data_IF_255300426319
#
_entry.id   IF_255300426319
#
_cell.length_a   1.000
_cell.length_b   1.000
_cell.length_c   1.000
_cell.angle_alpha   90.00
_cell.angle_beta   90.00
_cell.angle_gamma   90.00
#
_symmetry.space_group_name_H-M   'P 1'
#
loop_
_entity.id
_entity.type
_entity.pdbx_description
1 polymer ?
#
# COMPACT_ATOMS: atom_id res chain seq x y z
N UNK A 1 -2.80 8.53 -11.78
CA UNK A 1 -2.22 7.91 -11.29
C UNK A 1 -0.54 7.95 -11.05
N UNK A 2 -0.12 8.50 -12.22
CA UNK A 2 1.53 8.27 -12.21
C UNK A 2 2.21 9.50 -11.03
N UNK A 3 1.46 10.46 -11.02
CA UNK A 3 1.57 11.42 -9.82
C UNK A 3 1.68 11.55 -8.50
N UNK A 4 0.90 10.35 -8.17
CA UNK A 4 0.21 10.12 -7.06
C UNK A 4 1.71 8.80 -6.86
N UNK A 5 1.51 7.93 -7.46
CA UNK A 5 2.46 6.98 -7.41
C UNK A 5 3.88 7.43 -7.32
N UNK A 6 4.32 8.04 -7.89
CA UNK A 6 5.54 8.66 -7.81
C UNK A 6 5.79 9.46 -6.53
N UNK A 7 4.88 10.01 -6.09
CA UNK A 7 5.07 10.80 -4.70
C UNK A 7 5.14 9.83 -3.61
N UNK A 8 4.67 8.98 -3.61
CA UNK A 8 4.11 7.73 -2.60
C UNK A 8 5.51 6.95 -2.50
N UNK A 9 6.41 6.68 -3.76
CA UNK A 9 7.81 6.19 -4.30
C UNK A 9 8.51 6.81 -3.80
N UNK A 10 8.46 8.48 -3.69
CA UNK A 10 9.80 9.51 -3.56
C UNK A 10 9.52 9.37 -1.76
N UNK A 11 9.04 9.04 -0.87
CA UNK A 11 8.75 9.64 0.41
C UNK A 11 8.40 8.53 0.77
N UNK A 12 8.36 7.26 0.58
CA UNK A 12 9.10 5.61 1.40
C UNK A 12 10.39 5.94 2.03
N UNK A 13 11.89 6.37 1.24
CA UNK A 13 12.86 6.19 1.77
C UNK A 13 12.90 7.35 3.04
N UNK A 14 12.23 8.12 2.90
CA UNK A 14 12.13 9.40 4.02
C UNK A 14 11.78 8.43 5.23
N UNK A 15 10.94 8.15 4.87
CA UNK A 15 10.01 6.81 6.47
C UNK A 15 10.65 5.59 6.06
N UNK A 16 12.06 5.33 5.91
CA UNK A 16 12.57 4.33 6.21
C UNK A 16 12.00 2.97 5.46
N UNK A 17 11.04 3.04 4.63
CA UNK A 17 10.83 2.03 3.55
C UNK A 17 11.14 1.65 2.48
N UNK A 18 11.77 0.67 1.79
CA UNK A 18 12.29 0.47 0.54
C UNK A 18 10.89 -0.73 -0.29
N UNK A 19 10.96 0.00 -1.52
CA UNK A 19 9.71 -1.28 -2.58
C UNK A 19 11.35 -2.44 -2.35
N UNK A 20 10.70 -3.82 -1.79
CA UNK A 20 11.78 -5.27 -1.75
C UNK A 20 10.67 -6.08 -2.99
N UNK A 21 9.49 -5.81 -3.37
CA UNK A 21 9.19 -6.64 -4.67
C UNK A 21 7.99 -5.90 -5.11
N UNK A 22 7.58 -5.50 -6.44
CA UNK A 22 6.20 -5.38 -6.71
C UNK A 22 5.50 -7.01 -7.20
N UNK A 23 4.58 -7.11 -6.84
CA UNK A 23 3.89 -8.36 -6.76
C UNK A 23 3.17 -8.30 -8.42
N UNK A 24 3.18 -9.39 -8.92
CA UNK A 24 2.59 -9.85 -10.48
C UNK A 24 1.61 -10.54 -10.07
N UNK A 25 0.40 -10.83 -11.10
CA UNK A 25 -0.58 -11.21 -11.22
C UNK A 25 -1.64 -11.06 -9.91
N UNK A 26 -2.02 -9.76 -10.37
CA UNK A 26 -2.84 -9.39 -9.07
C UNK A 26 -4.25 -9.57 -9.87
N UNK A 27 -5.38 -9.39 -8.44
CA UNK A 27 -7.01 -9.93 -8.70
C UNK A 27 -7.22 -8.31 -9.55
N UNK A 28 -8.85 -8.35 -9.94
CA UNK A 28 -8.99 -7.35 -10.70
C UNK A 28 -9.20 -6.22 -9.91
N UNK A 29 -9.34 -6.11 -8.52
CA UNK A 29 -9.71 -4.90 -7.37
C UNK A 29 -8.17 -4.45 -7.17
N UNK A 30 -7.13 -4.98 -7.32
CA UNK A 30 -5.71 -4.50 -7.24
C UNK A 30 -4.84 -4.27 -8.51
N UNK A 31 -4.73 -2.77 -8.57
CA UNK A 31 -3.85 -2.26 -9.86
C UNK A 31 -2.25 -2.48 -9.39
N UNK A 32 -1.93 -2.48 -8.64
CA UNK A 32 -0.54 -2.70 -8.19
C UNK A 32 -0.68 -3.11 -6.69
N UNK A 33 0.57 -3.45 -6.28
CA UNK A 33 0.72 -4.15 -5.03
C UNK A 33 2.24 -4.26 -4.59
N UNK A 34 2.68 -3.61 -3.55
CA UNK A 34 4.01 -3.35 -2.82
C UNK A 34 4.44 -3.79 -1.97
N UNK A 35 5.45 -5.60 -1.85
CA UNK A 35 5.78 -5.37 -0.53
C UNK A 35 7.39 -4.27 -0.04
N UNK A 36 6.63 -3.88 0.81
CA UNK A 36 7.63 -3.17 1.67
C UNK A 36 8.57 -3.55 2.12
N UNK A 37 9.85 -3.25 2.74
CA UNK A 37 10.72 -3.59 3.89
C UNK A 37 11.43 -2.26 4.34
N UNK A 38 11.62 -2.67 5.58
CA UNK A 38 11.71 -1.24 6.68
C UNK A 38 13.09 -1.57 6.38
N UNK A 39 14.11 -0.36 6.26
CA UNK A 39 15.40 -0.28 6.59
C UNK A 39 15.92 0.47 7.59
N UNK A 40 14.52 0.88 8.86
CA UNK A 40 15.21 1.06 9.94
C UNK A 40 14.89 0.60 11.05
N UNK A 41 15.16 0.83 12.19
CA UNK A 41 14.61 -0.54 13.15
C UNK A 41 12.99 -0.84 13.53
N UNK A 42 12.50 -1.86 13.55
CA UNK A 42 13.71 -3.03 13.67
C UNK A 42 13.20 -3.23 11.75
N UNK A 43 14.70 -3.44 11.52
CA UNK A 43 15.29 -3.44 10.07
C UNK A 43 14.56 -5.26 9.88
N UNK A 44 13.91 -5.42 8.39
CA UNK A 44 13.50 -6.41 7.65
C UNK A 44 11.86 -6.74 8.04
N UNK A 45 11.45 -5.60 8.78
CA UNK A 45 9.76 -5.72 8.68
C UNK A 45 9.25 -5.35 7.53
N UNK A 46 8.05 -6.32 7.16
CA UNK A 46 7.40 -6.16 6.27
C UNK A 46 6.13 -5.57 6.19
N UNK A 47 5.54 -4.81 5.17
CA UNK A 47 4.48 -3.98 4.77
C UNK A 47 3.83 -4.41 3.40
N UNK A 48 2.53 -4.09 3.32
CA UNK A 48 2.23 -4.38 1.73
C UNK A 48 1.66 -3.33 1.61
N UNK A 49 1.58 -2.91 0.59
CA UNK A 49 0.91 -1.47 -0.11
C UNK A 49 0.21 -1.33 -1.62
N UNK A 50 -1.46 -1.38 -1.18
CA UNK A 50 -2.09 -1.52 -2.54
C UNK A 50 -2.61 -0.64 -2.61
N UNK A 51 -2.65 -0.25 -4.31
CA UNK A 51 -3.28 0.42 -4.90
C UNK A 51 -4.62 -0.23 -5.72
N UNK A 52 -5.92 0.23 -5.25
CA UNK A 52 -6.87 -0.37 -4.97
C UNK A 52 -7.68 0.33 -6.50
N UNK A 53 -8.21 -0.52 -7.32
CA UNK A 53 -9.35 -0.43 -8.11
C UNK A 53 -10.48 -0.15 -8.03
N UNK A 54 -11.20 1.14 -8.36
CA UNK A 54 -12.54 1.43 -7.54
C UNK A 54 -13.63 -0.18 -8.19
N UNK A 55 -14.24 -0.37 -7.16
CA UNK A 55 -15.69 -1.72 -7.81
C UNK A 55 -16.31 -0.76 -8.66
N UNK A 56 -16.90 0.20 -8.65
CA UNK A 56 -17.95 0.86 -9.51
C UNK A 56 -17.45 1.11 -10.77
N UNK A 57 -16.18 1.07 -11.37
CA UNK A 57 -15.62 1.36 -12.35
C UNK A 57 -16.11 -0.08 -13.24
N UNK A 58 -16.95 0.93 -14.33
CA UNK A 58 -17.40 -0.52 -15.53
C UNK A 58 -16.14 -0.08 -16.50
N UNK A 59 -16.30 -1.38 -17.42
CA UNK A 59 -15.48 -1.07 -18.28
C UNK A 59 -14.02 -1.94 -18.52
N UNK A 60 -13.55 -2.09 -19.53
CA UNK A 60 -11.73 -2.61 -19.45
C UNK A 60 -10.91 -1.21 -18.88
N UNK A 61 -10.01 -1.61 -18.20
CA UNK A 61 -9.35 -1.01 -17.77
C UNK A 61 -7.66 -1.17 -18.22
N UNK A 62 -6.93 0.06 -18.40
CA UNK A 62 -5.12 -0.33 -17.79
C UNK A 62 -4.98 -0.08 -17.31
N UNK A 63 -3.70 -0.39 -16.82
CA UNK A 63 -2.37 -0.65 -15.35
C UNK A 63 -3.10 1.15 -15.32
N UNK A 64 -3.01 1.59 -13.27
CA UNK A 64 -3.10 2.66 -13.37
C UNK A 64 -4.66 3.67 -13.62
N UNK A 65 -5.30 3.42 -14.40
CA UNK A 65 -6.79 3.42 -14.50
C UNK A 65 -7.83 2.59 -13.15
N UNK A 66 -8.38 4.01 -13.20
CA UNK A 66 -9.69 3.56 -11.68
C UNK A 66 -9.31 3.14 -10.79
N UNK A 67 -7.65 3.61 -10.41
CA UNK A 67 -7.36 3.65 -8.77
C UNK A 67 -7.65 4.54 -8.32
N UNK A 68 -8.81 4.49 -6.86
CA UNK A 68 -9.27 5.52 -6.08
C UNK A 68 -9.01 5.46 -4.76
N UNK A 69 -7.77 4.62 -4.55
CA UNK A 69 -6.84 4.33 -2.52
C UNK A 69 -5.70 3.77 -2.90
N UNK A 70 -5.15 3.97 -1.97
CA UNK A 70 -3.49 3.07 -1.38
C UNK A 70 -4.42 2.79 -0.03
N UNK A 71 -3.95 1.57 0.10
CA UNK A 71 -4.41 0.13 1.22
C UNK A 71 -2.71 0.40 1.57
N UNK A 72 -2.01 0.49 3.22
CA UNK A 72 -1.43 -0.62 3.82
C UNK A 72 -1.57 -1.31 4.79
N UNK A 73 -0.92 -2.71 4.78
CA UNK A 73 -1.73 -3.96 5.12
C UNK A 73 0.01 -4.87 6.11
N UNK A 74 -0.06 -5.31 7.39
CA UNK A 74 0.46 -6.28 7.35
C UNK A 74 1.12 -7.16 6.81
N UNK A 75 -0.23 -7.76 6.30
CA UNK A 75 0.12 -9.24 5.41
C UNK A 75 -0.50 -8.84 4.08
N UNK A 76 -0.19 -9.64 3.08
CA UNK A 76 -0.42 -9.51 1.47
C UNK A 76 -2.31 -9.94 1.75
N UNK A 77 -2.82 -8.90 1.55
CA UNK A 77 -4.41 -9.32 0.98
C UNK A 77 -4.77 -9.82 -0.45
N UNK A 78 -5.13 -11.46 0.46
CA UNK A 78 -5.56 -12.12 -0.95
C UNK A 78 -7.03 -11.84 -1.46
N UNK A 79 -8.27 -11.44 -0.67
CA UNK A 79 -9.11 -10.91 -1.29
C UNK A 79 -9.52 -9.32 -1.06
N UNK A 80 -10.81 -8.52 -1.65
CA UNK A 80 -10.99 -7.54 -1.38
C UNK A 80 -11.90 -7.29 -0.13
N UNK A 81 -12.48 -8.05 0.28
CA UNK A 81 -12.44 -7.62 1.56
C UNK A 81 -11.71 -7.48 2.94
N UNK A 82 -10.54 -8.46 2.96
CA UNK A 82 -9.60 -8.08 3.68
C UNK A 82 -9.38 -6.31 3.36
N UNK A 83 -9.08 -5.93 2.20
CA UNK A 83 -8.83 -4.26 2.17
C UNK A 83 -9.53 -3.59 3.41
N UNK A 84 -11.09 -4.05 3.39
CA UNK A 84 -12.15 -3.25 4.02
C UNK A 84 -11.73 -2.57 5.69
N UNK A 85 -11.17 -3.56 6.16
CA UNK A 85 -10.71 -3.61 7.56
C UNK A 85 -9.18 -2.53 7.83
N UNK A 86 -8.64 -2.56 6.85
CA UNK A 86 -7.09 -2.01 6.89
C UNK A 86 -7.48 -0.03 6.49
N UNK A 87 -5.52 0.65 6.74
CA UNK A 87 -5.82 1.78 7.02
C UNK A 87 -5.45 2.04 5.35
N UNK A 88 -6.61 3.29 4.87
CA UNK A 88 -6.80 3.42 3.26
C UNK A 88 -6.56 4.83 3.12
N UNK A 89 -5.80 5.47 2.44
CA UNK A 89 -5.30 6.56 1.46
C UNK A 89 -6.24 6.65 0.62
N UNK A 90 -7.48 7.88 0.39
CA UNK A 90 -8.33 8.09 -0.80
C UNK A 90 -7.07 8.84 -1.09
N UNK A 91 -6.89 8.60 -2.84
CA UNK A 91 -6.46 9.31 -3.75
C UNK A 91 -7.25 10.67 -4.61
N UNK A 92 -8.65 11.17 -4.19
CA UNK A 92 -9.44 12.01 -4.28
C UNK A 92 -8.49 13.51 -4.00
N UNK A 93 -9.42 14.70 -4.49
CA UNK A 93 -8.97 15.69 -4.14
C UNK A 93 -8.13 16.32 -2.50
N UNK A 94 -7.47 16.52 -2.58
CA UNK A 94 -6.53 17.32 -1.22
C UNK A 94 -5.84 15.62 -0.43
N UNK A 95 -5.41 14.73 -1.53
CA UNK A 95 -4.64 13.37 -0.92
C UNK A 95 -3.64 13.26 -0.12
N UNK A 96 -3.00 14.65 -0.84
CA UNK A 96 -1.85 15.14 -0.16
C UNK A 96 -1.46 15.37 1.32
N UNK A 97 -2.74 15.72 1.99
CA UNK A 97 -2.69 16.35 3.26
C UNK A 97 -3.05 15.05 4.07
N UNK A 98 -3.19 13.82 3.44
CA UNK A 98 -3.40 12.54 4.73
C UNK A 98 -2.20 11.78 4.18
N UNK A 99 -1.25 11.98 3.71
CA UNK A 99 0.25 11.51 3.20
C UNK A 99 0.99 11.07 4.85
N UNK A 100 0.71 12.45 5.41
CA UNK A 100 1.67 11.87 6.83
C UNK A 100 0.79 11.10 7.71
N UNK A 101 -0.32 10.87 8.06
CA UNK A 101 -1.34 10.05 8.79
C UNK A 101 -1.04 8.46 7.69
N UNK A 102 -1.23 8.43 6.49
CA UNK A 102 -0.33 7.03 5.98
C UNK A 102 1.16 6.84 6.14
N UNK A 103 1.74 7.39 6.04
CA UNK A 103 3.46 7.43 6.54
C UNK A 103 3.31 6.41 8.24
N UNK A 104 2.86 7.58 8.88
CA UNK A 104 2.48 7.23 10.44
C UNK A 104 1.91 5.57 10.77
N UNK A 105 0.84 5.45 9.92
CA UNK A 105 0.27 3.81 10.27
C UNK A 105 1.82 3.00 9.41
N UNK A 106 2.22 3.26 8.32
CA UNK A 106 2.86 2.54 7.90
C UNK A 106 4.09 2.21 9.01
N UNK A 107 4.64 3.80 9.67
CA UNK A 107 5.66 3.10 10.69
C UNK A 107 5.31 2.02 11.77
N UNK A 108 3.62 2.67 12.20
CA UNK A 108 2.87 1.77 13.42
C UNK A 108 3.18 0.05 12.82
N UNK A 109 2.86 -0.15 11.71
CA UNK A 109 3.09 -1.88 10.88
C UNK A 109 4.70 -2.34 11.18
N UNK A 110 5.75 -1.52 11.03
CA UNK A 110 7.04 -1.65 11.31
C UNK A 110 7.44 -2.04 12.48
N UNK A 111 6.30 -1.64 13.88
CA UNK A 111 6.58 -2.24 15.22
C UNK A 111 5.86 -3.27 15.40
N UNK A 112 4.80 -3.81 14.74
CA UNK A 112 4.34 -5.12 14.93
C UNK A 112 4.81 -6.33 14.17
N UNK A 113 5.36 -5.96 13.39
CA UNK A 113 6.11 -7.66 12.03
C UNK A 113 6.84 -8.04 13.19
N UNK A 114 7.04 -8.04 14.18
CA UNK A 114 7.79 -9.08 15.53
C UNK A 114 7.02 -10.27 15.84
N UNK A 115 5.51 -10.13 15.83
CA UNK A 115 4.68 -11.66 16.16
C UNK A 115 4.32 -12.74 15.49
N UNK A 116 4.28 -13.07 13.56
CA UNK A 116 4.34 -13.64 13.13
C UNK A 116 5.30 -14.53 12.80
N UNK A 117 6.50 -14.71 13.31
CA UNK A 117 7.16 -16.37 12.76
C UNK A 117 7.23 -17.14 14.58
N UNK A 118 5.94 -18.27 14.66
CA UNK A 118 6.01 -18.95 15.09
C UNK A 118 4.59 -19.84 15.51
N UNK A 119 4.75 -20.61 14.27
CA UNK A 119 3.69 -22.08 14.19
C UNK A 119 5.01 -22.62 12.69
#
# INVERSE_FOLDING_TARGET
>A
MQTQRTELLSQLPECGWRVARVEENLEWWADEMWLLESVWSPVGSRAYVTFLVDPQFDGSRKKGEAVWAVMASPAKPMDRLQVEGEFTLSLGQGWKNRLPAFFEHLAALRSQGKESSSA
#
